data_IF_096401897113
#
_entry.id   IF_096401897113
#
_cell.length_a   1.000
_cell.length_b   1.000
_cell.length_c   1.000
_cell.angle_alpha   90.00
_cell.angle_beta   90.00
_cell.angle_gamma   90.00
#
_symmetry.space_group_name_H-M   'P 1'
#
loop_
_entity.id
_entity.type
_entity.pdbx_description
1 polymer ?
#
# COMPACT_ATOMS: atom_id res chain seq x y z
N UNK A 1 1.43 -31.09 16.65
CA UNK A 1 1.09 -30.49 15.58
C UNK A 1 -0.44 -29.64 16.75
N UNK A 2 -0.70 -30.43 16.77
CA UNK A 2 -2.15 -29.92 18.03
C UNK A 2 -2.31 -28.80 18.71
N UNK A 3 -1.46 -28.45 19.28
CA UNK A 3 -0.99 -27.55 20.14
C UNK A 3 -0.56 -26.21 19.47
N UNK A 4 0.03 -26.35 18.59
CA UNK A 4 -0.05 -25.28 17.43
C UNK A 4 -1.06 -24.44 16.56
N UNK A 5 -2.03 -25.59 16.58
CA UNK A 5 -3.48 -24.94 15.84
C UNK A 5 -4.03 -24.47 16.40
N UNK A 6 -3.88 -24.74 17.70
CA UNK A 6 -4.68 -24.30 19.03
C UNK A 6 -4.81 -22.28 19.21
N UNK A 7 -3.07 -22.53 19.48
CA UNK A 7 -2.65 -21.71 19.33
C UNK A 7 -2.32 -20.35 18.70
N UNK A 8 -2.85 -20.75 17.44
CA UNK A 8 -3.28 -20.16 15.98
C UNK A 8 -4.73 -19.31 15.92
N UNK A 9 -5.22 -20.29 16.32
CA UNK A 9 -6.92 -20.06 16.42
C UNK A 9 -7.13 -18.94 17.45
N UNK A 10 -6.56 -19.79 18.98
CA UNK A 10 -6.99 -18.44 20.19
C UNK A 10 -6.31 -17.04 19.15
N UNK A 11 -5.26 -17.22 19.09
CA UNK A 11 -4.36 -15.75 18.27
C UNK A 11 -5.70 -15.12 17.38
N UNK A 12 -6.12 -15.64 16.58
CA UNK A 12 -7.12 -15.24 15.13
C UNK A 12 -8.75 -14.79 15.88
N UNK A 13 -8.91 -15.86 16.98
CA UNK A 13 -10.34 -15.34 17.27
C UNK A 13 -10.63 -15.44 18.83
N UNK A 14 -9.74 -14.23 19.27
CA UNK A 14 -9.97 -14.29 21.20
C UNK A 14 -11.34 -14.01 21.49
N UNK A 15 -12.61 -14.12 21.03
CA UNK A 15 -13.68 -14.38 21.16
C UNK A 15 -14.56 -15.46 21.12
N UNK A 16 -13.85 -16.64 20.13
CA UNK A 16 -14.05 -17.93 19.95
C UNK A 16 -14.83 -18.21 18.69
N UNK A 17 -15.42 -19.09 18.69
CA UNK A 17 -16.05 -19.86 17.17
C UNK A 17 -17.05 -19.46 16.98
N UNK A 18 -17.96 -18.73 17.75
CA UNK A 18 -19.16 -18.03 16.68
C UNK A 18 -19.13 -16.65 16.05
N UNK A 19 -17.97 -15.95 16.83
CA UNK A 19 -17.43 -14.94 15.79
C UNK A 19 -16.62 -15.21 14.61
N UNK A 20 -16.24 -16.24 14.36
CA UNK A 20 -15.70 -16.47 13.00
C UNK A 20 -16.69 -16.51 12.16
N UNK A 21 -18.12 -16.77 11.84
CA UNK A 21 -18.98 -16.37 11.05
C UNK A 21 -19.77 -15.00 10.60
N UNK A 22 -19.49 -14.27 11.94
CA UNK A 22 -19.96 -12.88 12.06
C UNK A 22 -18.96 -11.59 10.99
N UNK A 23 -17.47 -12.25 10.98
CA UNK A 23 -16.56 -10.93 10.27
C UNK A 23 -16.20 -11.82 9.21
N UNK A 24 -16.24 -11.54 8.02
CA UNK A 24 -15.81 -12.17 6.58
C UNK A 24 -14.20 -12.14 7.07
N UNK A 25 -13.96 -11.08 7.10
CA UNK A 25 -11.94 -11.22 7.29
C UNK A 25 -11.67 -12.45 8.49
N UNK A 26 -12.21 -12.60 9.22
CA UNK A 26 -11.78 -13.73 10.37
C UNK A 26 -11.58 -15.14 9.70
N UNK A 27 -13.11 -15.28 8.70
CA UNK A 27 -13.35 -16.12 8.19
C UNK A 27 -12.27 -16.40 7.07
N UNK A 28 -12.25 -15.34 5.89
CA UNK A 28 -10.72 -15.23 5.01
C UNK A 28 -9.53 -15.74 5.70
N UNK A 29 -9.32 -15.36 6.68
CA UNK A 29 -8.02 -15.58 7.54
C UNK A 29 -7.90 -16.68 7.89
N UNK A 30 -8.74 -17.64 8.47
CA UNK A 30 -9.11 -19.18 8.74
C UNK A 30 -9.01 -19.78 7.96
N UNK A 31 -9.99 -19.47 6.79
CA UNK A 31 -9.37 -20.41 5.04
C UNK A 31 -8.01 -20.38 4.42
N UNK A 32 -7.36 -19.25 4.93
CA UNK A 32 -5.75 -18.99 4.14
C UNK A 32 -4.89 -19.70 5.26
N UNK A 33 -4.83 -20.13 6.58
CA UNK A 33 -4.37 -20.73 7.09
C UNK A 33 -4.59 -22.25 6.74
N UNK A 34 -5.63 -22.62 6.99
CA UNK A 34 -6.29 -24.22 6.55
C UNK A 34 -5.31 -24.67 5.54
N UNK A 35 -5.59 -23.52 4.43
CA UNK A 35 -4.81 -23.60 2.93
C UNK A 35 -3.28 -23.92 3.06
N UNK A 36 -2.37 -22.97 3.94
CA UNK A 36 -0.75 -22.99 4.24
C UNK A 36 -0.66 -23.95 4.76
N UNK A 37 -1.45 -24.95 5.71
CA UNK A 37 -1.00 -26.42 6.06
C UNK A 37 -0.87 -27.05 5.35
N UNK A 38 -1.93 -27.47 4.36
CA UNK A 38 -2.44 -28.38 3.37
C UNK A 38 -1.08 -28.55 2.94
N UNK A 39 -0.57 -26.87 2.14
CA UNK A 39 0.27 -26.96 1.06
C UNK A 39 1.81 -27.21 1.86
N UNK A 40 1.61 -26.66 3.06
CA UNK A 40 3.24 -27.07 3.73
C UNK A 40 3.00 -28.50 4.11
N UNK A 41 1.82 -29.46 4.16
CA UNK A 41 1.80 -31.29 4.20
C UNK A 41 2.38 -31.60 2.98
N UNK A 42 1.30 -31.05 2.16
CA UNK A 42 1.87 -31.68 0.78
C UNK A 42 3.43 -31.59 0.34
N UNK A 43 4.30 -30.01 0.88
CA UNK A 43 5.39 -29.67 0.59
C UNK A 43 6.62 -30.59 1.36
N UNK A 44 6.02 -31.15 2.55
CA UNK A 44 7.12 -31.72 3.54
C UNK A 44 7.02 -32.94 2.75
N UNK A 45 5.43 -33.88 2.33
CA UNK A 45 5.88 -34.77 1.36
C UNK A 45 6.78 -35.10 0.63
N UNK A 46 6.50 -34.05 -0.48
CA UNK A 46 6.98 -34.03 -1.55
C UNK A 46 8.68 -33.55 -1.60
N UNK A 47 9.26 -33.10 -0.25
CA UNK A 47 10.29 -33.31 0.23
C UNK A 47 11.46 -34.72 0.45
N UNK A 48 10.48 -35.05 0.63
CA UNK A 48 10.70 -36.53 1.46
C UNK A 48 10.95 -36.92 0.49
N UNK A 49 9.77 -37.18 -0.63
CA UNK A 49 10.00 -38.58 -1.88
C UNK A 49 10.97 -37.54 -2.57
N UNK A 50 11.93 -36.56 -2.44
CA UNK A 50 13.04 -36.17 -3.20
C UNK A 50 14.11 -37.51 -3.20
N UNK A 51 14.28 -37.96 -4.41
CA UNK A 51 15.74 -38.87 -4.88
C UNK A 51 16.98 -37.70 -5.31
N UNK A 52 16.30 -36.88 -6.15
CA UNK A 52 17.09 -35.91 -6.65
C UNK A 52 16.84 -35.22 -5.54
N UNK A 53 18.08 -34.36 -5.11
CA UNK A 53 18.69 -33.49 -4.17
C UNK A 53 18.93 -31.52 -5.36
N UNK A 54 17.82 -31.64 -6.20
CA UNK A 54 18.19 -30.37 -6.93
C UNK A 54 16.78 -29.73 -5.98
N UNK A 55 17.57 -28.83 -5.44
CA UNK A 55 16.25 -27.23 -5.26
C UNK A 55 15.59 -26.98 -6.50
N UNK A 56 14.20 -26.86 -6.59
CA UNK A 56 13.63 -26.03 -7.64
C UNK A 56 14.34 -24.83 -6.93
N UNK A 57 14.26 -23.34 -8.50
CA UNK A 57 14.51 -22.49 -7.75
C UNK A 57 13.21 -21.38 -7.35
N UNK A 58 12.93 -21.03 -6.38
CA UNK A 58 11.97 -19.57 -5.85
C UNK A 58 11.34 -19.06 -7.25
N UNK A 59 9.85 -18.97 -6.93
CA UNK A 59 9.33 -18.15 -8.71
C UNK A 59 8.17 -17.30 -7.50
N UNK A 60 8.36 -15.79 -7.78
CA UNK A 60 7.75 -14.82 -7.94
C UNK A 60 6.54 -14.84 -9.16
N UNK A 61 5.73 -15.27 -8.92
CA UNK A 61 4.44 -14.58 -10.35
C UNK A 61 3.06 -13.79 -9.37
N UNK A 62 3.78 -12.38 -10.29
CA UNK A 62 1.97 -11.66 -10.17
C UNK A 62 0.51 -12.23 -9.82
N UNK A 63 0.36 -13.49 -10.75
CA UNK A 63 -1.30 -14.09 -10.91
C UNK A 63 -1.61 -14.77 -9.55
N UNK A 64 -0.04 -14.97 -8.62
CA UNK A 64 -0.82 -15.83 -6.86
C UNK A 64 -0.30 -14.87 -6.36
N UNK A 65 -1.90 -14.71 -4.90
CA UNK A 65 -2.04 -13.62 -4.03
C UNK A 65 -1.41 -14.50 -2.74
N UNK A 66 -1.20 -15.73 -2.68
CA UNK A 66 -0.77 -16.75 -1.78
C UNK A 66 0.64 -17.31 -2.20
N UNK A 67 1.09 -18.19 -0.86
CA UNK A 67 2.18 -18.96 -1.35
C UNK A 67 1.68 -20.62 -1.58
N UNK A 68 2.65 -20.93 -2.79
CA UNK A 68 2.09 -22.36 -3.01
C UNK A 68 3.85 -23.48 -2.44
N UNK A 69 3.88 -23.17 -1.44
CA UNK A 69 5.06 -23.79 -0.84
C UNK A 69 5.31 -25.10 -2.08
N UNK A 70 4.93 -25.98 -1.86
CA UNK A 70 5.06 -27.16 -2.93
C UNK A 70 5.25 -26.55 -4.35
N UNK A 71 5.38 -25.88 -4.65
CA UNK A 71 5.76 -25.07 -6.20
C UNK A 71 6.95 -24.43 -6.13
N UNK A 72 7.61 -23.76 -4.97
CA UNK A 72 8.16 -23.00 -4.85
C UNK A 72 7.83 -21.35 -4.94
N UNK A 73 6.58 -21.50 -5.41
CA UNK A 73 5.46 -20.26 -5.51
C UNK A 73 5.92 -19.14 -4.17
N UNK A 74 6.06 -17.75 -4.11
CA UNK A 74 5.99 -17.30 -3.28
C UNK A 74 4.85 -16.02 -3.75
N UNK A 75 4.25 -15.64 -2.66
CA UNK A 75 3.57 -14.09 -2.54
C UNK A 75 4.23 -13.01 -2.88
N UNK A 76 3.32 -11.72 -2.95
CA UNK A 76 4.37 -10.79 -3.10
C UNK A 76 4.71 -10.11 -1.63
N UNK A 77 3.56 -10.34 -0.51
CA UNK A 77 4.00 -10.33 0.84
C UNK A 77 5.33 -10.97 1.18
N UNK A 78 5.19 -12.39 1.26
CA UNK A 78 6.17 -13.09 1.41
C UNK A 78 7.97 -12.50 0.53
N UNK A 79 7.78 -12.14 -0.67
CA UNK A 79 8.76 -11.68 -1.13
C UNK A 79 9.70 -10.51 -0.56
N UNK A 80 8.23 -9.22 -0.42
CA UNK A 80 9.27 -8.03 0.20
C UNK A 80 9.49 -8.50 2.03
N UNK A 81 8.97 -9.32 2.34
CA UNK A 81 9.08 -9.60 3.95
C UNK A 81 10.69 -10.48 3.97
N UNK A 82 10.26 -11.49 2.95
CA UNK A 82 12.19 -11.69 2.09
C UNK A 82 12.89 -11.00 2.26
N UNK A 83 12.53 -9.77 1.04
CA UNK A 83 13.74 -9.16 1.03
C UNK A 83 14.07 -8.26 2.10
N UNK A 84 13.19 -7.89 3.00
CA UNK A 84 13.49 -6.97 4.06
C UNK A 84 14.51 -7.70 4.71
N UNK A 85 14.14 -8.88 5.24
CA UNK A 85 14.70 -9.60 6.02
C UNK A 85 16.91 -9.90 5.50
N UNK A 86 16.67 -10.15 4.42
CA UNK A 86 17.83 -10.57 4.16
C UNK A 86 18.79 -9.27 3.55
N UNK A 87 18.04 -7.91 3.29
CA UNK A 87 18.70 -6.80 2.99
C UNK A 87 19.30 -5.91 4.90
N UNK A 88 18.48 -6.55 5.43
CA UNK A 88 18.91 -6.58 7.15
C UNK A 88 19.88 -6.99 7.55
N UNK A 89 19.97 -8.05 7.29
CA UNK A 89 20.81 -9.02 7.38
C UNK A 89 22.61 -8.67 6.93
N UNK A 90 22.43 -8.21 5.59
CA UNK A 90 23.52 -8.26 4.60
C UNK A 90 23.96 -6.92 4.73
N UNK A 91 25.17 -6.27 5.21
CA UNK A 91 25.88 -5.05 4.84
C UNK A 91 26.10 -5.01 3.39
N UNK A 92 26.90 -6.15 3.17
CA UNK A 92 26.77 -5.76 1.51
C UNK A 92 26.33 -5.78 0.69
N UNK A 93 24.88 -6.10 1.00
CA UNK A 93 23.68 -5.74 -0.12
C UNK A 93 23.29 -4.29 0.23
N UNK A 94 23.46 -3.98 1.53
CA UNK A 94 23.30 -2.93 1.75
C UNK A 94 23.65 -1.51 1.23
N UNK A 95 25.42 -1.96 0.88
CA UNK A 95 26.45 -1.52 0.35
C UNK A 95 26.12 -1.36 -1.11
N UNK A 96 25.97 -2.19 -1.97
CA UNK A 96 25.70 -1.84 -3.15
C UNK A 96 24.50 -1.61 -3.55
N UNK A 97 23.15 -1.55 -2.72
CA UNK A 97 21.94 -0.91 -2.93
C UNK A 97 22.31 0.43 -3.22
N UNK A 98 22.41 0.94 -1.88
CA UNK A 98 23.32 2.41 -2.06
C UNK A 98 24.11 3.11 -2.66
N UNK A 99 25.00 2.12 -3.12
CA UNK A 99 26.29 2.65 -4.00
C UNK A 99 25.43 2.55 -5.68
N UNK A 100 24.32 1.84 -5.70
CA UNK A 100 23.93 1.64 -6.86
C UNK A 100 22.70 2.79 -7.46
N UNK A 101 22.17 2.83 -6.25
CA UNK A 101 20.72 3.93 -6.31
C UNK A 101 20.91 5.12 -5.12
N UNK A 102 21.41 5.68 -5.48
CA UNK A 102 21.89 6.77 -4.82
C UNK A 102 21.05 7.56 -4.24
N UNK A 103 20.05 7.93 -5.04
CA UNK A 103 18.76 8.37 -5.15
C UNK A 103 17.50 7.55 -4.90
N UNK A 104 16.37 7.71 -4.47
CA UNK A 104 15.50 6.80 -4.40
C UNK A 104 14.37 7.74 -3.93
N UNK A 105 12.99 7.99 -5.06
CA UNK A 105 12.23 8.73 -4.73
C UNK A 105 10.71 7.83 -5.05
N UNK A 106 10.14 7.70 -3.92
CA UNK A 106 8.94 6.33 -3.82
C UNK A 106 7.36 7.76 -4.08
N UNK A 107 6.56 7.51 -4.85
CA UNK A 107 5.38 8.25 -5.12
C UNK A 107 4.24 7.38 -4.72
N UNK A 108 3.07 7.94 -4.17
CA UNK A 108 2.08 7.54 -3.73
C UNK A 108 2.24 6.85 -2.35
N UNK A 109 2.94 6.99 -1.84
CA UNK A 109 4.06 6.62 -0.34
C UNK A 109 2.61 6.21 0.77
N UNK A 110 1.90 6.53 0.64
CA UNK A 110 0.57 6.24 1.37
C UNK A 110 0.33 5.00 1.00
N UNK A 111 0.28 4.38 0.19
CA UNK A 111 0.02 3.30 -0.54
C UNK A 111 0.81 2.31 -0.85
N UNK A 112 2.17 2.61 -0.14
CA UNK A 112 3.10 1.64 -0.27
C UNK A 112 3.45 0.64 1.25
N UNK A 113 3.97 -0.66 0.58
CA UNK A 113 4.00 -1.70 1.97
C UNK A 113 4.96 -1.14 2.54
N UNK A 114 4.39 -1.27 3.93
CA UNK A 114 5.61 -1.27 5.10
C UNK A 114 6.67 -1.69 5.22
N UNK A 115 7.42 -2.80 4.58
CA UNK A 115 8.80 -3.54 4.25
C UNK A 115 9.13 -2.48 3.55
N UNK A 116 8.77 -2.05 2.45
CA UNK A 116 9.36 -1.54 1.59
C UNK A 116 10.14 -0.14 2.17
N UNK A 117 9.21 0.89 2.66
CA UNK A 117 9.58 1.53 3.70
C UNK A 117 10.79 1.18 4.90
N UNK A 118 10.98 0.27 5.41
CA UNK A 118 11.56 -0.71 6.39
C UNK A 118 12.82 -0.96 5.57
N UNK A 119 12.68 -1.58 4.50
CA UNK A 119 13.94 -1.10 3.80
C UNK A 119 15.08 -0.39 3.49
N UNK A 120 13.98 0.40 2.83
CA UNK A 120 14.69 2.33 2.82
C UNK A 120 15.44 2.97 4.39
N UNK A 121 14.59 2.85 5.36
CA UNK A 121 14.90 3.16 6.45
C UNK A 121 16.23 2.50 6.66
N UNK A 122 16.63 1.17 6.93
CA UNK A 122 17.87 0.32 6.42
C UNK A 122 18.92 0.69 5.94
N UNK A 123 18.51 1.21 4.91
CA UNK A 123 19.77 2.04 3.87
C UNK A 123 20.07 2.87 4.35
N UNK A 124 18.99 3.88 4.82
CA UNK A 124 19.32 5.55 5.26
C UNK A 124 20.47 4.85 6.26
N UNK A 125 20.09 4.04 7.32
CA UNK A 125 20.86 3.93 7.76
C UNK A 125 22.26 3.22 7.96
N UNK A 126 22.47 2.53 7.12
CA UNK A 126 23.53 2.28 6.81
C UNK A 126 24.69 3.26 5.84
N UNK A 127 23.96 3.88 5.03
CA UNK A 127 24.04 5.11 4.27
C UNK A 127 25.04 6.10 5.88
N UNK A 128 24.23 6.35 6.54
CA UNK A 128 24.62 7.58 7.53
C UNK A 128 25.68 6.99 8.60
N UNK A 129 25.58 5.88 8.68
CA UNK A 129 26.87 5.34 9.46
C UNK A 129 27.97 5.03 9.12
N UNK A 130 27.79 5.07 7.81
CA UNK A 130 29.33 4.89 6.71
C UNK A 130 29.72 5.61 5.76
N UNK A 131 29.03 7.03 6.07
CA UNK A 131 29.38 8.42 5.56
C UNK A 131 28.55 8.33 4.17
N UNK A 132 28.12 7.99 3.45
CA UNK A 132 27.35 7.46 2.32
C UNK A 132 26.55 8.51 1.64
N UNK A 133 26.53 8.98 0.27
CA UNK A 133 25.70 9.68 -0.24
C UNK A 133 24.84 8.74 -0.87
N UNK A 134 23.41 9.17 0.34
CA UNK A 134 22.16 8.35 -0.29
C UNK A 134 20.95 9.04 0.46
N UNK A 135 20.09 9.22 -0.73
CA UNK A 135 18.68 10.40 -0.65
C UNK A 135 17.38 9.10 -0.52
N UNK A 136 16.61 9.42 0.30
CA UNK A 136 15.12 8.81 -0.14
C UNK A 136 14.06 9.69 -0.20
N UNK A 137 13.01 10.14 -0.57
CA UNK A 137 11.99 10.99 -1.10
C UNK A 137 11.09 10.45 -0.98
N UNK A 138 9.89 11.04 -0.34
CA UNK A 138 8.17 10.28 -0.26
C UNK A 138 7.77 11.08 -0.61
N UNK A 139 6.61 11.15 -1.67
CA UNK A 139 5.46 11.91 -2.17
C UNK A 139 4.16 11.54 -2.38
N UNK A 140 3.31 11.98 -1.67
CA UNK A 140 1.74 11.50 -1.80
C UNK A 140 1.05 12.52 -0.60
N UNK A 141 0.15 11.68 -0.50
CA UNK A 141 -1.02 12.59 0.45
C UNK A 141 -1.77 11.60 1.26
N UNK A 142 -1.68 11.28 2.46
CA UNK A 142 -2.14 10.58 3.27
C UNK A 142 -3.71 10.89 3.31
N UNK A 143 -4.20 11.91 2.95
CA UNK A 143 -5.98 11.92 2.93
C UNK A 143 -6.60 10.75 1.61
N UNK A 144 -5.51 10.37 0.90
CA UNK A 144 -5.78 9.59 -0.65
C UNK A 144 -5.44 8.42 -0.22
N UNK A 145 -5.22 7.89 1.05
CA UNK A 145 -5.19 6.30 1.47
C UNK A 145 -6.35 5.97 1.07
N UNK A 146 -6.55 4.61 0.18
CA UNK A 146 -7.62 4.09 -0.08
C UNK A 146 -7.44 2.99 0.23
N UNK A 147 -6.31 1.78 0.69
CA UNK A 147 -5.63 0.54 1.05
C UNK A 147 -5.82 1.07 2.37
N UNK A 148 -5.89 -0.25 3.02
CA UNK A 148 -5.88 -0.72 4.26
C UNK A 148 -4.15 -1.36 4.76
N UNK A 149 -3.76 -1.65 3.49
CA UNK A 149 -2.33 -2.29 3.63
C UNK A 149 -1.08 -1.58 3.35
N UNK A 150 -1.29 0.07 3.23
CA UNK A 150 -0.33 0.64 2.84
C UNK A 150 0.26 1.77 4.17
N UNK A 151 1.60 2.23 4.25
CA UNK A 151 2.15 2.64 5.23
C UNK A 151 1.52 3.65 5.95
N UNK A 152 0.55 4.56 4.68
CA UNK A 152 -0.61 5.55 5.42
C UNK A 152 0.38 6.79 6.02
N UNK A 153 -0.39 6.96 7.67
CA UNK A 153 0.34 8.01 8.16
C UNK A 153 1.22 7.30 8.95
N UNK A 154 1.63 6.15 8.98
CA UNK A 154 2.33 5.46 9.89
C UNK A 154 4.13 5.37 9.29
N UNK A 155 4.21 6.74 8.27
CA UNK A 155 5.66 6.88 7.67
C UNK A 155 6.40 7.61 8.82
N UNK A 156 5.77 8.44 9.34
CA UNK A 156 6.92 9.04 10.45
C UNK A 156 7.29 8.15 11.08
N UNK A 157 6.47 6.96 11.98
CA UNK A 157 7.07 5.63 12.89
C UNK A 157 8.10 5.45 12.45
N UNK A 158 8.13 4.67 11.09
CA UNK A 158 8.62 4.07 10.29
C UNK A 158 10.26 4.70 10.31
N UNK A 159 10.23 5.83 9.63
CA UNK A 159 10.88 6.64 9.30
C UNK A 159 11.42 8.13 10.13
N UNK A 160 11.62 8.23 10.94
CA UNK A 160 11.05 9.31 12.27
C UNK A 160 12.06 10.65 11.71
N UNK A 161 13.44 10.14 10.49
CA UNK A 161 14.61 11.32 10.19
C UNK A 161 14.00 12.10 9.33
N UNK A 162 12.86 11.91 8.70
CA UNK A 162 11.88 12.67 7.37
C UNK A 162 12.21 13.85 7.65
N UNK A 163 12.22 14.61 6.89
CA UNK A 163 11.96 16.17 7.26
C UNK A 163 10.37 16.44 5.60
N UNK A 164 9.32 16.38 6.89
CA UNK A 164 8.34 17.05 6.37
C UNK A 164 8.06 18.26 5.29
N UNK A 165 7.74 18.33 4.25
CA UNK A 165 8.11 19.47 3.32
C UNK A 165 5.90 19.56 3.09
N UNK A 166 5.06 20.27 3.35
CA UNK A 166 3.85 20.27 2.68
C UNK A 166 3.55 21.35 1.41
N UNK A 167 2.80 20.68 0.85
CA UNK A 167 2.34 21.29 -0.44
C UNK A 167 1.41 21.89 -0.31
N UNK A 168 1.50 23.10 -0.03
CA UNK A 168 -0.35 24.02 -0.07
C UNK A 168 -0.12 24.46 -1.30
N UNK A 169 -0.17 24.55 -2.50
CA UNK A 169 0.27 25.33 -3.77
C UNK A 169 -0.53 24.39 -4.72
N UNK A 170 -2.01 24.75 -4.48
CA UNK A 170 -3.08 23.52 -5.79
C UNK A 170 -2.59 24.54 -7.00
N UNK A 171 -2.69 23.74 -8.03
CA UNK A 171 -2.56 24.08 -9.32
C UNK A 171 -3.53 23.97 -10.38
N UNK A 172 -4.19 22.91 -9.96
CA UNK A 172 -5.13 22.94 -10.78
C UNK A 172 -6.92 23.13 -10.61
N UNK A 173 -7.44 23.98 -9.35
CA UNK A 173 -8.40 23.82 -8.80
C UNK A 173 -8.63 25.15 -8.93
N UNK A 174 -10.26 25.43 -8.97
CA UNK A 174 -10.51 26.80 -8.67
C UNK A 174 -10.68 27.11 -7.32
N UNK A 175 -10.78 28.26 -7.16
CA UNK A 175 -10.95 28.67 -5.50
C UNK A 175 -11.97 28.16 -4.61
N UNK A 176 -13.37 27.89 -5.23
CA UNK A 176 -14.31 27.18 -5.21
C UNK A 176 -14.22 26.11 -4.61
N UNK A 177 -13.03 25.05 -5.53
CA UNK A 177 -13.30 24.06 -5.19
C UNK A 177 -11.91 23.63 -4.00
N UNK A 178 -11.27 24.20 -4.00
CA UNK A 178 -9.91 24.42 -2.98
C UNK A 178 -11.01 24.51 -1.94
N UNK A 179 -12.09 26.31 -1.54
CA UNK A 179 -12.45 25.98 -0.24
C UNK A 179 -13.19 24.76 0.47
N UNK A 180 -13.85 23.70 -0.81
CA UNK A 180 -14.58 22.81 -0.47
C UNK A 180 -13.57 21.36 0.20
N UNK A 181 -12.09 21.15 -0.20
CA UNK A 181 -11.43 20.84 -0.11
C UNK A 181 -10.67 20.91 1.22
N UNK A 182 -10.21 21.96 1.26
CA UNK A 182 -10.06 22.08 2.83
C UNK A 182 -11.38 22.50 3.99
N UNK A 183 -12.64 22.55 3.60
CA UNK A 183 -13.07 21.65 4.40
C UNK A 183 -13.46 20.45 4.83
N UNK A 184 -13.27 19.75 3.33
CA UNK A 184 -13.49 18.20 3.63
C UNK A 184 -12.08 17.17 4.32
N UNK A 185 -10.76 18.23 4.04
CA UNK A 185 -9.40 17.94 4.73
C UNK A 185 -9.67 17.92 6.38
N UNK A 186 -9.30 16.79 6.94
CA UNK A 186 -9.16 16.94 8.44
C UNK A 186 -7.74 16.52 8.26
N UNK A 187 -6.47 17.62 8.25
CA UNK A 187 -5.22 17.82 8.14
C UNK A 187 -4.82 18.96 8.03
N UNK A 188 -3.53 19.26 8.58
CA UNK A 188 -3.47 20.93 8.80
C UNK A 188 -2.77 21.34 7.59
N UNK A 189 -3.42 20.97 6.81
CA UNK A 189 -2.69 21.46 5.42
C UNK A 189 -4.00 22.04 4.73
N UNK A 190 -3.90 23.90 4.47
CA UNK A 190 -4.87 24.28 3.51
C UNK A 190 -4.21 24.55 2.71
N UNK A 191 -4.86 23.88 1.33
CA UNK A 191 -4.98 24.96 0.43
C UNK A 191 -4.76 26.07 -0.20
N UNK A 192 -4.01 26.71 -1.14
CA UNK A 192 -4.23 27.81 -1.67
C UNK A 192 -3.69 27.37 -3.48
N UNK A 193 -4.83 28.52 -4.13
CA UNK A 193 -4.48 28.78 -5.22
C UNK A 193 -3.28 29.41 -5.98
N UNK A 194 -2.53 29.12 -6.98
CA UNK A 194 -1.55 29.86 -7.26
C UNK A 194 -1.82 30.92 -8.41
N UNK A 195 -3.07 30.97 -9.22
CA UNK A 195 -3.51 31.43 -9.74
C UNK A 195 -4.71 32.81 -9.25
N UNK A 196 -4.25 33.85 -9.11
CA UNK A 196 -4.46 35.53 -8.33
C UNK A 196 -6.28 35.44 -9.57
N UNK A 197 -6.68 34.99 -10.59
CA UNK A 197 -8.02 35.12 -11.07
C UNK A 197 -8.42 33.72 -11.55
N UNK A 198 -8.37 32.16 -9.94
CA UNK A 198 -9.12 31.14 -9.93
C UNK A 198 -10.71 31.29 -9.95
N UNK A 199 -11.13 32.20 -10.08
CA UNK A 199 -12.68 32.67 -9.52
C UNK A 199 -13.61 32.24 -10.25
N UNK A 200 -13.67 30.75 -10.97
CA UNK A 200 -14.40 31.19 -12.27
C UNK A 200 -15.11 29.45 -11.81
N UNK A 201 -15.11 28.82 -10.94
CA UNK A 201 -15.41 27.33 -10.27
C UNK A 201 -16.94 27.45 -9.95
N UNK A 202 -17.35 26.17 -10.06
CA UNK A 202 -18.48 26.11 -8.86
C UNK A 202 -18.60 24.50 -8.24
N UNK A 203 -19.04 24.75 -7.49
CA UNK A 203 -19.37 22.92 -6.46
C UNK A 203 -20.54 22.88 -6.51
N UNK A 204 -21.21 21.60 -6.89
CA UNK A 204 -22.58 21.27 -6.86
C UNK A 204 -22.97 20.04 -5.96
N UNK A 205 -23.44 20.03 -5.39
CA UNK A 205 -24.09 18.59 -4.70
C UNK A 205 -25.59 18.07 -5.01
N UNK A 206 -25.09 17.10 -5.57
CA UNK A 206 -27.06 16.24 -5.85
C UNK A 206 -27.00 15.00 -5.00
N UNK A 207 -28.19 15.13 -4.46
CA UNK A 207 -29.03 14.07 -3.96
C UNK A 207 -29.96 13.66 -4.71
N UNK A 208 -30.00 12.10 -5.02
CA UNK A 208 -31.51 11.64 -5.70
C UNK A 208 -31.19 10.10 -5.74
N UNK A 209 -31.69 9.70 -6.22
CA UNK A 209 -31.79 8.37 -6.54
C UNK A 209 -31.28 8.09 -8.02
N UNK A 210 -30.70 6.40 -8.01
CA UNK A 210 -29.92 6.22 -8.77
C UNK A 210 -30.67 6.51 -10.80
N UNK A 211 -31.81 6.55 -10.57
CA UNK A 211 -32.89 6.66 -11.71
C UNK A 211 -32.98 7.65 -12.50
N UNK A 212 -32.27 9.22 -11.14
CA UNK A 212 -32.16 10.19 -11.94
C UNK A 212 -30.89 10.45 -12.33
N UNK A 213 -29.69 9.76 -11.85
CA UNK A 213 -28.22 10.23 -12.88
C UNK A 213 -28.04 10.52 -14.18
N UNK A 214 -28.62 9.76 -15.01
CA UNK A 214 -28.86 10.33 -16.43
C UNK A 214 -29.51 11.77 -16.90
N UNK A 215 -30.43 12.07 -15.92
CA UNK A 215 -30.88 13.30 -16.16
C UNK A 215 -30.18 14.67 -15.94
N UNK A 216 -29.44 14.21 -14.19
CA UNK A 216 -28.66 15.03 -14.24
C UNK A 216 -27.30 15.58 -14.61
N UNK A 217 -26.62 13.65 -15.23
CA UNK A 217 -25.35 14.54 -16.14
C UNK A 217 -25.87 15.04 -16.68
N UNK A 218 -26.99 14.71 -17.76
CA UNK A 218 -27.43 15.74 -18.89
C UNK A 218 -27.82 16.72 -18.53
N UNK A 219 -28.23 17.52 -17.77
CA UNK A 219 -28.35 18.68 -17.45
C UNK A 219 -27.20 19.62 -17.31
N UNK A 220 -26.02 19.02 -16.26
CA UNK A 220 -24.84 19.85 -16.05
C UNK A 220 -24.18 19.52 -17.04
N UNK A 221 -24.58 18.83 -18.51
CA UNK A 221 -23.38 18.68 -19.14
C UNK A 221 -23.89 19.64 -20.21
N UNK A 222 -25.11 20.08 -20.20
CA UNK A 222 -25.72 21.04 -20.95
C UNK A 222 -25.13 22.44 -20.45
N UNK A 223 -25.36 23.03 -19.07
CA UNK A 223 -24.91 23.80 -18.48
C UNK A 223 -23.48 23.99 -18.34
N UNK A 224 -22.34 22.56 -17.86
CA UNK A 224 -21.13 23.47 -18.28
C UNK A 224 -20.40 23.14 -20.03
N UNK A 225 -21.39 23.69 -20.94
CA UNK A 225 -20.88 23.29 -22.08
C UNK A 225 -19.97 22.35 -22.35
N UNK A 226 -20.26 21.40 -22.10
CA UNK A 226 -19.39 19.63 -22.31
C UNK A 226 -19.53 19.17 -23.11
N UNK A 227 -18.61 18.95 -24.41
CA UNK A 227 -19.14 18.19 -26.04
C UNK A 227 -17.46 17.73 -26.10
N UNK A 228 -17.57 16.79 -27.04
CA UNK A 228 -17.08 15.49 -27.39
C UNK A 228 -15.39 16.06 -27.75
N UNK A 229 -14.76 17.63 -27.07
CA UNK A 229 -13.69 18.01 -27.27
C UNK A 229 -13.12 18.28 -25.58
N UNK A 230 -13.93 18.79 -25.25
CA UNK A 230 -14.23 19.09 -23.45
C UNK A 230 -14.40 17.97 -22.13
N UNK A 231 -13.24 17.02 -22.67
CA UNK A 231 -13.57 15.50 -21.67
C UNK A 231 -13.67 15.92 -20.19
N UNK A 232 -15.28 15.27 -19.38
CA UNK A 232 -14.55 15.70 -18.05
C UNK A 232 -13.35 14.46 -17.22
N UNK A 233 -12.33 15.04 -16.74
CA UNK A 233 -11.53 14.95 -16.44
C UNK A 233 -11.64 14.22 -14.75
#
# INVERSE_FOLDING_TARGET
PAGAFSSVIENILPDGFPNLLSNVGNFKKLVSIIYKIEDFEECLTKIDERTDKKYKSIVYLLKYNNDILHKMIISHDTLLDYAFKIIERHNTLQQILVNKYPYILVDEYQDTNENVVKILKTLVDYAQSNENKFFVAYFGDTAQNIYDDGVGENIETLHPDLKRIDKIHNRRSTNEVIEVINKIRNDDIEQESIYEDSSCGSVGFYRGGLDNIENFINHYKLEWNINQTNKLH
#
